data_IF_075897156087
#
_entry.id   IF_075897156087
#
_cell.length_a   1.000
_cell.length_b   1.000
_cell.length_c   1.000
_cell.angle_alpha   90.00
_cell.angle_beta   90.00
_cell.angle_gamma   90.00
#
_symmetry.space_group_name_H-M   'P 1'
#
loop_
_entity.id
_entity.type
_entity.pdbx_description
1 polymer ?
#
# COMPACT_ATOMS: atom_id res chain seq x y z
N UNK A 1 15.00 -6.70 29.64
CA UNK A 1 14.13 -6.77 28.91
C UNK A 1 14.44 -7.39 27.84
N UNK A 2 13.77 -8.78 27.82
CA UNK A 2 14.08 -9.74 26.51
C UNK A 2 14.05 -8.97 25.07
N UNK A 3 14.49 -8.71 23.92
CA UNK A 3 13.65 -8.32 22.81
C UNK A 3 13.00 -9.59 21.91
N UNK A 4 11.48 -9.35 21.53
CA UNK A 4 10.97 -10.82 20.84
C UNK A 4 12.16 -10.57 19.59
N UNK A 5 12.37 -12.06 19.30
CA UNK A 5 13.34 -12.37 18.19
C UNK A 5 12.12 -12.83 16.93
N UNK A 6 10.73 -12.93 17.09
CA UNK A 6 9.75 -13.11 16.12
C UNK A 6 8.43 -12.00 16.77
N UNK A 7 7.64 -12.12 15.39
CA UNK A 7 6.27 -11.40 15.30
C UNK A 7 5.68 -12.35 14.72
N UNK A 8 4.32 -11.32 14.54
CA UNK A 8 2.90 -12.33 13.83
C UNK A 8 2.45 -11.77 12.49
N UNK A 9 3.01 -12.06 11.47
CA UNK A 9 3.27 -11.41 9.99
C UNK A 9 2.32 -12.22 8.97
N UNK A 10 1.91 -11.87 8.07
CA UNK A 10 1.10 -12.43 6.59
C UNK A 10 2.56 -12.55 5.71
N UNK A 11 2.90 -13.55 5.43
CA UNK A 11 3.82 -13.96 4.22
C UNK A 11 3.05 -13.80 3.21
N UNK A 12 3.87 -13.08 2.05
CA UNK A 12 3.40 -12.77 0.51
C UNK A 12 4.66 -13.75 -0.42
N UNK A 13 3.59 -13.88 -1.24
CA UNK A 13 4.41 -15.04 -2.63
C UNK A 13 5.38 -14.48 -3.07
N UNK A 14 6.42 -13.11 -2.79
CA UNK A 14 7.51 -12.91 -3.01
C UNK A 14 8.93 -12.85 -2.12
N UNK A 15 7.82 -13.58 -0.97
CA UNK A 15 8.97 -13.70 0.39
C UNK A 15 8.94 -12.40 1.23
N UNK A 16 8.04 -11.45 0.98
CA UNK A 16 8.35 -10.05 1.58
C UNK A 16 7.04 -10.59 3.34
N UNK A 17 7.09 -9.50 4.08
CA UNK A 17 6.17 -10.26 5.24
C UNK A 17 5.38 -8.41 5.53
N UNK A 18 4.50 -8.78 5.50
CA UNK A 18 3.12 -7.77 6.42
C UNK A 18 2.59 -8.00 7.57
N UNK A 19 2.46 -6.70 8.13
CA UNK A 19 2.22 -6.90 9.48
C UNK A 19 0.52 -6.31 9.94
N UNK A 20 0.21 -6.23 8.26
CA UNK A 20 -1.44 -6.03 8.16
C UNK A 20 -1.87 -6.26 6.64
N UNK A 21 -2.88 -6.83 6.84
CA UNK A 21 -4.01 -7.40 5.55
C UNK A 21 -4.44 -6.82 4.52
N UNK A 22 -4.82 -5.38 4.36
CA UNK A 22 -5.58 -4.76 3.54
C UNK A 22 -6.07 -4.49 2.60
N UNK A 23 -7.46 -5.14 1.64
CA UNK A 23 -7.63 -5.17 0.60
C UNK A 23 -7.91 -3.12 0.07
N UNK A 24 -6.78 -3.15 -0.85
CA UNK A 24 -7.03 -1.65 -1.37
C UNK A 24 -7.83 -1.52 -2.48
N UNK A 25 -8.22 -0.38 -2.33
CA UNK A 25 -8.49 0.53 -3.91
C UNK A 25 -7.89 1.38 -4.29
N UNK A 26 -6.92 1.57 -5.30
CA UNK A 26 -6.51 2.74 -5.60
C UNK A 26 -7.12 3.13 -6.83
N UNK A 27 -7.08 4.61 -6.68
CA UNK A 27 -7.55 4.94 -8.19
C UNK A 27 -6.05 5.14 -8.54
N UNK A 28 -6.22 5.45 -9.93
CA UNK A 28 -4.79 5.82 -10.95
C UNK A 28 -4.80 7.57 -11.01
N UNK A 29 -5.66 8.17 -10.84
CA UNK A 29 -5.55 9.34 -11.14
C UNK A 29 -7.05 10.34 -10.05
N UNK A 30 -6.88 11.33 -10.01
CA UNK A 30 -7.76 12.01 -9.06
C UNK A 30 -9.29 11.67 -9.36
N UNK A 31 -9.51 11.67 -10.56
CA UNK A 31 -11.37 11.84 -11.55
C UNK A 31 -11.46 10.22 -10.69
N UNK A 32 -10.98 9.23 -10.37
CA UNK A 32 -10.97 7.74 -10.48
C UNK A 32 -11.74 8.04 -8.88
N UNK A 33 -11.09 8.95 -8.14
CA UNK A 33 -11.26 8.80 -6.58
C UNK A 33 -12.91 8.47 -6.32
N UNK A 34 -13.45 9.45 -6.90
CA UNK A 34 -15.05 8.89 -6.85
C UNK A 34 -15.75 7.05 -6.76
N UNK A 35 -14.96 6.91 -7.66
CA UNK A 35 -15.34 5.68 -7.97
C UNK A 35 -14.94 4.73 -6.94
N UNK A 36 -13.09 4.41 -6.49
CA UNK A 36 -12.62 4.37 -5.64
C UNK A 36 -13.34 4.31 -4.21
N UNK A 37 -13.49 5.21 -3.74
CA UNK A 37 -14.16 5.86 -2.41
C UNK A 37 -15.71 5.07 -2.29
N UNK A 38 -16.32 5.05 -3.25
CA UNK A 38 -17.93 4.11 -4.21
C UNK A 38 -17.54 2.64 -3.80
N UNK A 39 -16.85 2.07 -4.18
CA UNK A 39 -16.35 0.76 -3.59
C UNK A 39 -16.21 0.44 -2.46
N UNK A 40 -15.03 1.01 -1.96
CA UNK A 40 -14.38 1.00 -0.47
C UNK A 40 -15.84 1.21 0.44
N UNK A 41 -16.78 2.09 0.29
CA UNK A 41 -18.00 2.38 0.52
C UNK A 41 -18.54 1.22 1.04
N UNK A 42 -18.74 1.12 -0.20
CA UNK A 42 -20.00 -0.55 -0.30
C UNK A 42 -19.35 -1.73 0.15
N UNK A 43 -17.91 -2.11 0.25
CA UNK A 43 -16.99 -3.00 0.43
C UNK A 43 -16.33 -2.85 2.19
N UNK A 44 -17.17 -3.23 3.17
CA UNK A 44 -16.49 -3.18 4.26
C UNK A 44 -15.04 -4.16 4.28
N UNK A 45 -14.05 -3.35 5.38
CA UNK A 45 -12.50 -4.07 5.11
C UNK A 45 -12.14 -3.97 3.81
N UNK A 46 -12.43 -2.75 3.11
CA UNK A 46 -11.48 -2.07 2.24
C UNK A 46 -11.04 -0.92 2.33
N UNK A 47 -9.91 -0.40 1.53
CA UNK A 47 -9.64 1.40 1.93
C UNK A 47 -9.45 2.04 0.62
N UNK A 48 -9.95 2.93 0.37
CA UNK A 48 -9.49 3.69 -0.80
C UNK A 48 -8.23 4.23 -0.44
N UNK A 49 -7.54 4.64 -1.51
CA UNK A 49 -6.46 5.90 -1.30
C UNK A 49 -6.47 6.63 -2.06
N UNK A 50 -7.32 7.92 -1.49
CA UNK A 50 -7.50 9.21 -2.80
C UNK A 50 -6.70 9.78 -2.58
N UNK A 51 -6.45 10.58 -4.12
CA UNK A 51 -5.23 11.62 -4.17
C UNK A 51 -5.54 12.61 -5.37
N UNK A 52 -4.49 13.29 -5.14
CA UNK A 52 -4.93 14.90 -6.12
C UNK A 52 -4.43 14.57 -7.65
N UNK A 53 -3.51 13.38 -7.65
CA UNK A 53 -2.27 13.43 -8.34
C UNK A 53 -3.06 12.90 -9.58
N UNK A 54 -2.47 12.11 -10.81
CA UNK A 54 -1.91 11.41 -11.95
C UNK A 54 -2.37 12.13 -13.24
N UNK A 55 -2.68 13.08 -13.37
CA UNK A 55 -3.29 13.80 -14.72
C UNK A 55 -2.61 15.05 -14.97
N UNK A 56 -1.23 15.54 -14.45
CA UNK A 56 -0.43 16.80 -14.70
C UNK A 56 0.93 16.55 -14.62
N UNK A 57 1.24 15.26 -14.22
CA UNK A 57 2.63 14.60 -14.05
C UNK A 57 2.92 14.60 -15.59
N UNK A 58 4.10 14.84 -15.94
CA UNK A 58 4.84 14.44 -17.11
C UNK A 58 6.66 14.40 -17.01
N UNK A 59 7.24 13.20 -17.82
CA UNK A 59 8.06 13.23 -17.65
C UNK A 59 8.47 12.06 -16.55
N UNK A 60 9.36 12.47 -15.65
CA UNK A 60 10.49 12.24 -14.39
C UNK A 60 9.33 12.13 -13.57
N UNK A 61 8.25 13.20 -13.31
CA UNK A 61 7.42 13.34 -12.28
C UNK A 61 6.26 12.25 -12.79
N UNK A 62 6.04 12.21 -13.62
CA UNK A 62 4.89 10.75 -14.29
C UNK A 62 5.30 9.47 -13.74
N UNK A 63 6.66 9.46 -14.46
CA UNK A 63 7.08 8.21 -13.36
C UNK A 63 7.39 7.89 -12.45
N UNK A 64 8.01 9.31 -11.68
CA UNK A 64 7.75 8.79 -10.09
C UNK A 64 6.59 8.65 -9.62
N UNK A 65 5.66 9.49 -10.10
CA UNK A 65 3.81 8.91 -9.80
C UNK A 65 3.96 7.46 -10.12
N UNK A 66 3.55 6.78 -11.28
CA UNK A 66 3.94 5.48 -11.52
C UNK A 66 3.91 4.30 -10.46
N UNK A 67 5.94 4.78 -10.43
CA UNK A 67 6.45 4.05 -8.79
C UNK A 67 6.09 4.23 -7.81
N UNK A 68 5.45 4.93 -7.35
CA UNK A 68 4.72 5.35 -6.08
C UNK A 68 2.78 4.59 -6.05
N UNK A 69 2.41 4.57 -7.22
CA UNK A 69 0.97 4.20 -7.25
C UNK A 69 1.46 2.28 -7.43
N UNK A 70 2.59 1.84 -8.29
CA UNK A 70 2.97 0.44 -8.04
C UNK A 70 3.48 0.27 -6.65
N UNK A 71 4.48 0.65 -6.04
CA UNK A 71 5.09 0.88 -4.89
C UNK A 71 3.95 0.73 -3.61
N UNK A 72 2.71 1.44 -4.16
CA UNK A 72 1.36 1.03 -2.71
C UNK A 72 0.93 -0.11 -3.12
N UNK A 73 0.83 -0.79 -4.37
CA UNK A 73 -0.12 -2.01 -4.62
C UNK A 73 1.29 -3.08 -4.29
N UNK A 74 2.14 -2.93 -4.02
CA UNK A 74 3.15 -4.06 -4.20
C UNK A 74 3.47 -3.90 -2.05
N UNK A 75 3.18 -3.27 -1.34
CA UNK A 75 3.45 -3.15 -0.22
C UNK A 75 2.63 -4.59 0.10
N UNK A 76 4.01 -4.77 1.38
CA UNK A 76 3.46 -6.39 1.96
C UNK A 76 2.20 -6.31 3.18
N UNK A 77 1.65 -5.24 3.11
CA UNK A 77 0.55 -4.73 4.38
C UNK A 77 -0.84 -4.93 3.47
N UNK A 78 -0.67 -4.80 2.13
CA UNK A 78 -1.82 -4.71 1.32
C UNK A 78 -1.88 -6.35 0.75
N UNK A 79 -2.88 -7.18 1.05
CA UNK A 79 -2.96 -8.40 0.57
C UNK A 79 -3.14 -8.53 -0.92
N UNK A 80 -4.11 -7.51 -1.44
CA UNK A 80 -4.82 -7.49 -2.64
C UNK A 80 -5.34 -6.10 -3.41
N UNK A 81 -5.63 -5.70 -4.49
CA UNK A 81 -5.68 -4.84 -4.95
C UNK A 81 -6.96 -4.44 -5.97
N UNK A 82 -7.75 -3.55 -5.86
CA UNK A 82 -8.62 -3.35 -7.31
C UNK A 82 -7.78 -1.74 -7.61
N UNK A 83 -7.87 -1.94 -8.60
CA UNK A 83 -7.17 -0.60 -9.30
C UNK A 83 -8.37 -0.29 -10.38
N UNK A 84 -8.41 1.46 -9.99
CA UNK A 84 -9.44 1.98 -10.60
C UNK A 84 -9.09 3.51 -11.24
N UNK A 85 -8.97 3.25 -12.65
CA UNK A 85 -8.78 4.44 -13.63
C UNK A 85 -9.39 5.11 -14.61
N UNK A 86 -8.89 6.04 -15.02
CA UNK A 86 -10.27 6.39 -16.30
C UNK A 86 -9.40 5.84 -17.53
N UNK A 87 -8.06 5.71 -17.70
CA UNK A 87 -7.54 5.37 -18.97
C UNK A 87 -7.11 3.76 -18.77
N UNK A 88 -7.17 2.81 -19.98
CA UNK A 88 -7.20 1.42 -19.82
C UNK A 88 -5.72 1.22 -20.01
N UNK A 89 -4.49 2.14 -20.85
CA UNK A 89 -3.32 1.71 -19.86
C UNK A 89 -2.76 2.16 -19.27
N UNK A 90 -2.77 2.94 -18.64
CA UNK A 90 -2.34 3.64 -16.94
C UNK A 90 -2.85 2.40 -15.94
N UNK A 91 -3.70 2.35 -16.13
CA UNK A 91 -4.63 0.84 -15.41
C UNK A 91 -4.19 -0.44 -15.24
N UNK A 92 -3.77 -0.46 -16.48
CA UNK A 92 -3.24 -2.09 -17.12
C UNK A 92 -1.69 -2.32 -16.42
N UNK A 93 -0.87 -0.44 -16.77
CA UNK A 93 0.48 -0.95 -16.68
C UNK A 93 0.50 -0.66 -15.14
N UNK A 94 -0.27 -0.42 -13.80
CA UNK A 94 -0.23 -0.57 -12.49
C UNK A 94 -0.54 -2.01 -12.26
N UNK A 95 -1.40 -2.64 -13.06
CA UNK A 95 -2.33 -3.67 -12.52
C UNK A 95 -0.93 -4.96 -13.08
N UNK A 96 -0.55 -4.78 -14.23
CA UNK A 96 0.94 -5.72 -14.59
C UNK A 96 1.94 -5.86 -13.54
N UNK A 97 2.28 -4.25 -13.08
CA UNK A 97 3.60 -4.33 -12.47
C UNK A 97 3.03 -5.07 -10.90
N UNK A 98 2.10 -4.34 -10.74
CA UNK A 98 1.65 -5.66 -9.11
C UNK A 98 1.87 -6.49 -9.24
N UNK A 99 0.86 -6.77 -10.43
CA UNK A 99 0.97 -8.99 -10.63
C UNK A 99 2.34 -9.24 -10.27
N UNK A 100 3.48 -8.65 -10.63
CA UNK A 100 4.73 -9.63 -10.53
C UNK A 100 5.23 -10.30 -9.26
N UNK A 101 4.47 -9.52 -8.74
CA UNK A 101 4.80 -9.74 -6.75
C UNK A 101 3.86 -10.92 -6.01
N UNK A 102 2.99 -11.42 -7.24
CA UNK A 102 1.94 -12.85 -6.99
C UNK A 102 0.66 -12.48 -6.66
N UNK A 103 0.76 -11.28 -6.11
CA UNK A 103 -0.45 -10.55 -5.29
C UNK A 103 -1.65 -10.94 -6.21
N UNK A 104 -2.68 -10.91 -5.69
CA UNK A 104 -4.13 -10.82 -6.20
C UNK A 104 -4.32 -9.06 -6.72
N UNK A 105 -4.62 -8.98 -7.97
CA UNK A 105 -4.59 -7.56 -8.62
C UNK A 105 -5.76 -7.70 -9.87
N UNK A 106 -6.56 -6.65 -9.73
CA UNK A 106 -7.40 -6.54 -11.29
C UNK A 106 -7.72 -5.16 -11.15
N UNK A 107 -7.94 -4.73 -12.46
CA UNK A 107 -8.54 -3.44 -12.80
C UNK A 107 -9.43 -3.26 -13.94
N UNK A 108 -9.73 -1.76 -13.38
CA UNK A 108 -11.32 -1.64 -14.02
C UNK A 108 -11.00 -0.22 -14.70
N UNK A 109 -11.15 0.15 -16.08
CA UNK A 109 -11.40 1.24 -16.26
C UNK A 109 -12.81 2.51 -16.85
N UNK A 110 -12.94 3.49 -16.52
CA UNK A 110 -14.26 4.25 -16.46
C UNK A 110 -14.16 4.23 -18.08
N UNK A 111 -13.37 4.66 -18.76
CA UNK A 111 -13.65 5.00 -19.95
C UNK A 111 -14.53 3.68 -20.78
N UNK A 112 -15.17 3.87 -21.43
CA UNK A 112 -15.99 3.09 -22.45
C UNK A 112 -16.94 2.36 -21.95
N UNK A 113 -17.00 2.52 -19.52
CA UNK A 113 -17.91 1.38 -19.15
C UNK A 113 -18.54 2.52 -18.73
N UNK A 114 -17.96 3.93 -17.82
CA UNK A 114 -19.12 4.78 -16.99
C UNK A 114 -18.46 4.12 -15.90
N UNK A 115 -18.72 5.24 -14.57
CA UNK A 115 -18.58 5.01 -13.15
C UNK A 115 -19.44 4.08 -12.77
N UNK A 116 -20.80 3.89 -12.75
CA UNK A 116 -22.01 2.97 -12.06
C UNK A 116 -21.33 1.95 -12.40
N UNK A 117 -21.51 1.57 -13.51
CA UNK A 117 -20.57 -0.08 -13.98
C UNK A 117 -19.25 -0.38 -13.42
N UNK A 118 -18.66 0.25 -13.76
CA UNK A 118 -17.21 0.16 -13.27
C UNK A 118 -17.16 0.14 -11.45
N UNK A 119 -18.11 1.01 -10.71
CA UNK A 119 -18.19 1.04 -9.40
C UNK A 119 -18.77 -0.59 -8.88
N UNK A 120 -19.59 -1.11 -9.93
CA UNK A 120 -20.45 -2.31 -9.89
C UNK A 120 -19.59 -3.76 -9.82
N UNK A 121 -18.75 -3.47 -10.83
CA UNK A 121 -17.73 -4.77 -10.90
C UNK A 121 -16.45 -4.43 -10.15
N UNK A 122 -15.96 -3.56 -9.92
CA UNK A 122 -14.65 -3.42 -9.02
C UNK A 122 -15.52 -3.71 -7.34
N UNK A 123 -16.79 -3.41 -7.28
CA UNK A 123 -17.33 -3.84 -5.91
C UNK A 123 -17.60 -5.45 -5.75
N UNK A 124 -17.65 -5.90 -6.47
CA UNK A 124 -17.85 -7.55 -6.79
C UNK A 124 -15.78 -7.98 -6.32
N UNK A 125 -15.23 -7.60 -7.52
CA UNK A 125 -14.27 -8.04 -7.41
C UNK A 125 -13.40 -7.60 -6.07
N UNK A 126 -13.82 -6.31 -5.31
CA UNK A 126 -13.11 -5.79 -4.05
C UNK A 126 -13.83 -7.29 -3.20
N UNK A 127 -15.21 -7.55 -2.85
CA UNK A 127 -15.76 -8.30 -1.65
C UNK A 127 -15.18 -10.26 -2.30
N UNK A 128 -14.43 -10.44 -3.32
CA UNK A 128 -13.80 -11.61 -3.31
C UNK A 128 -12.43 -12.00 -2.73
N UNK A 129 -11.51 -10.25 -3.18
CA UNK A 129 -10.22 -10.13 -2.69
C UNK A 129 -10.76 -10.15 -1.13
N UNK A 130 -11.70 -9.20 -0.45
CA UNK A 130 -11.73 -9.25 1.17
C UNK A 130 -11.56 -10.68 1.25
N UNK A 131 -12.67 -11.41 0.62
CA UNK A 131 -12.97 -12.95 1.27
C UNK A 131 -11.96 -14.10 1.36
N UNK A 132 -11.07 -14.03 0.75
CA UNK A 132 -10.06 -14.23 -0.14
C UNK A 132 -8.87 -13.80 1.33
N UNK A 133 -8.82 -12.53 1.58
CA UNK A 133 -7.85 -12.11 2.79
C UNK A 133 -8.11 -12.67 3.80
N UNK A 134 -9.28 -12.89 4.41
CA UNK A 134 -9.87 -12.98 5.28
C UNK A 134 -9.35 -14.38 5.82
N UNK A 135 -9.21 -15.26 4.92
CA UNK A 135 -9.23 -17.02 4.95
C UNK A 135 -7.46 -17.27 5.46
N UNK A 136 -6.56 -15.84 5.07
CA UNK A 136 -5.11 -15.41 5.79
C UNK A 136 -4.82 -15.48 6.90
N UNK A 137 -3.73 -16.58 7.39
CA UNK A 137 -3.29 -16.57 8.86
C UNK A 137 -2.60 -16.42 9.01
N UNK A 138 -2.21 -15.46 10.02
CA UNK A 138 -0.65 -14.90 10.60
C UNK A 138 -0.03 -15.71 11.04
N UNK A 139 1.30 -15.96 10.41
CA UNK A 139 2.60 -16.69 10.68
C UNK A 139 3.42 -15.88 11.79
N UNK A 140 4.36 -16.73 12.37
CA UNK A 140 5.26 -16.74 13.13
C UNK A 140 6.82 -16.35 12.41
N UNK A 141 6.97 -14.87 12.06
CA UNK A 141 8.32 -14.30 11.40
C UNK A 141 9.31 -13.71 12.16
N UNK A 142 10.70 -14.20 11.51
CA UNK A 142 11.50 -13.12 12.24
C UNK A 142 11.54 -11.52 12.17
N UNK A 143 12.36 -10.71 12.94
CA UNK A 143 12.12 -9.62 13.24
C UNK A 143 13.19 -9.18 12.00
N UNK A 144 14.17 -10.06 11.16
CA UNK A 144 14.87 -9.67 10.07
C UNK A 144 13.56 -9.17 8.75
N UNK A 145 12.52 -9.56 8.92
CA UNK A 145 11.12 -9.38 7.76
C UNK A 145 10.79 -8.15 8.35
N UNK A 146 11.19 -7.80 9.29
CA UNK A 146 10.01 -6.15 9.35
C UNK A 146 11.14 -5.03 9.37
N UNK A 147 10.28 -3.96 8.38
CA UNK A 147 10.34 -2.70 7.57
C UNK A 147 9.75 -1.71 8.46
N UNK A 148 10.61 -1.31 9.18
CA UNK A 148 10.28 -0.01 9.83
C UNK A 148 10.46 1.36 9.07
N UNK A 149 9.84 2.39 8.77
CA UNK A 149 10.07 3.41 8.01
C UNK A 149 9.76 4.95 9.28
N UNK A 150 10.55 6.05 9.26
CA UNK A 150 10.76 6.89 10.35
C UNK A 150 10.19 7.82 9.49
N UNK A 151 9.59 9.27 10.32
CA UNK A 151 9.01 10.30 9.42
C UNK A 151 8.87 11.01 10.49
N UNK A 152 9.57 12.18 10.05
CA UNK A 152 9.00 13.52 10.88
C UNK A 152 8.06 14.01 10.92
N UNK A 153 7.49 14.71 11.35
CA UNK A 153 5.62 15.64 11.50
C UNK A 153 6.26 16.68 11.40
N UNK A 154 5.79 17.88 12.56
CA UNK A 154 6.29 19.40 12.12
C UNK A 154 8.06 19.10 13.09
N UNK A 155 8.65 20.37 12.81
CA UNK A 155 10.13 20.58 14.08
C UNK A 155 9.57 21.24 14.94
N UNK A 156 9.78 20.79 16.00
CA UNK A 156 9.69 22.19 17.45
C UNK A 156 10.75 21.57 18.13
N UNK A 157 11.05 22.93 19.27
CA UNK A 157 12.55 22.13 20.29
C UNK A 157 12.06 20.68 21.01
N UNK A 158 10.83 20.31 21.27
CA UNK A 158 10.22 19.14 21.84
C UNK A 158 10.83 17.77 20.79
N UNK A 159 11.12 17.73 19.67
CA UNK A 159 11.62 16.89 18.54
C UNK A 159 13.30 16.77 19.08
N UNK A 160 13.66 17.99 19.00
CA UNK A 160 15.14 17.82 19.44
C UNK A 160 15.62 17.18 20.52
N UNK A 161 14.71 17.47 21.60
CA UNK A 161 14.94 16.84 22.99
C UNK A 161 14.53 15.95 23.39
N UNK A 162 13.70 14.93 22.93
CA UNK A 162 12.45 14.25 23.27
C UNK A 162 12.57 12.99 22.03
N UNK A 163 11.71 13.81 21.31
CA UNK A 163 11.62 13.00 19.90
C UNK A 163 12.35 12.21 19.34
N UNK A 164 13.30 12.95 18.53
CA UNK A 164 14.58 12.31 17.96
C UNK A 164 15.22 11.43 18.64
N UNK A 165 15.70 11.47 19.74
CA UNK A 165 16.25 10.78 20.48
C UNK A 165 15.90 9.41 20.83
N UNK A 166 14.84 9.48 21.42
CA UNK A 166 14.00 8.49 21.30
C UNK A 166 13.43 7.92 20.14
N UNK A 167 13.42 8.15 19.52
CA UNK A 167 13.63 7.24 17.91
C UNK A 167 14.88 7.11 17.64
N UNK A 168 16.08 7.86 18.00
CA UNK A 168 17.74 7.46 17.46
C UNK A 168 17.96 5.78 18.26
N UNK A 169 17.45 5.73 19.92
CA UNK A 169 17.38 4.80 20.89
C UNK A 169 16.93 3.67 20.38
N UNK A 170 15.51 3.71 19.89
CA UNK A 170 15.21 2.30 18.96
C UNK A 170 15.38 2.32 18.16
N UNK A 171 15.82 3.02 17.15
CA UNK A 171 16.85 2.45 15.88
C UNK A 171 18.08 1.66 16.30
N UNK A 172 18.88 2.07 17.27
CA UNK A 172 20.01 1.24 17.83
C UNK A 172 19.51 0.16 18.39
N UNK A 173 18.56 -0.44 18.85
CA UNK A 173 18.18 -1.51 19.28
C UNK A 173 17.45 -2.39 18.11
N UNK A 174 17.13 -1.87 16.82
CA UNK A 174 16.51 -2.56 16.01
C UNK A 174 17.23 -3.12 15.17
N UNK A 175 18.54 -2.13 14.89
CA UNK A 175 19.73 -2.29 14.24
C UNK A 175 20.43 -3.69 14.78
N UNK A 176 20.50 -3.75 15.98
CA UNK A 176 20.91 -5.01 16.49
C UNK A 176 19.82 -6.28 16.17
N UNK A 177 18.74 -6.14 16.11
CA UNK A 177 17.61 -7.21 15.90
C UNK A 177 17.88 -7.51 14.66
N UNK A 178 18.78 -7.36 13.62
CA UNK A 178 18.93 -7.24 12.16
C UNK A 178 17.69 -6.80 11.57
N UNK A 179 16.66 -5.85 11.78
CA UNK A 179 15.62 -5.05 11.43
C UNK A 179 15.64 -4.39 10.29
N UNK A 180 15.38 -4.55 9.16
CA UNK A 180 15.45 -3.33 7.88
C UNK A 180 14.55 -2.23 8.33
N UNK A 181 15.31 -1.09 8.07
CA UNK A 181 15.13 0.44 8.62
C UNK A 181 15.22 1.09 7.35
N UNK A 182 14.13 2.01 7.30
CA UNK A 182 14.02 3.03 5.94
C UNK A 182 13.49 4.22 6.37
N UNK A 183 14.53 5.27 6.11
CA UNK A 183 14.32 6.99 6.17
C UNK A 183 13.66 7.42 4.60
N UNK A 184 12.76 7.90 4.73
CA UNK A 184 12.27 8.92 3.55
C UNK A 184 13.72 10.17 3.44
N UNK A 185 14.22 10.10 2.54
CA UNK A 185 15.09 10.87 1.98
C UNK A 185 13.95 11.96 1.85
N UNK A 186 14.20 13.33 2.55
CA UNK A 186 13.87 14.57 1.37
C UNK A 186 13.92 14.64 -0.05
N UNK A 187 13.51 15.32 -0.79
CA UNK A 187 14.11 15.32 -2.08
C UNK A 187 14.94 16.78 -1.62
#
# INVERSE_FOLDING_TARGET
MEIPKSFLGYKRENGRVGTRNHVVILPVDDISNACAEAVANNIKGTFAIPHAYGRLQFGADLELFFDTMIGTGKNPNVAACVVIGIEPKWTKRIVDAIATTGKPVEGFSIEGSGDIKTIMKASQKAQEFSQWASEKQREECPLSDLWISVKCGESDTTSGMAANPAVGNLMDKLELSLIHISEPTRP
#
